data_IF_547814756181
#
_entry.id   IF_547814756181
#
_cell.length_a   1.000
_cell.length_b   1.000
_cell.length_c   1.000
_cell.angle_alpha   90.00
_cell.angle_beta   90.00
_cell.angle_gamma   90.00
#
_symmetry.space_group_name_H-M   'P 1'
#
loop_
_entity.id
_entity.type
_entity.pdbx_description
1 polymer ?
#
# COMPACT_ATOMS: atom_id res chain seq x y z
N UNK A 1 15.38 17.20 -4.12
CA UNK A 1 16.07 17.54 -2.93
C UNK A 1 15.22 18.21 -1.61
N UNK A 2 13.92 17.72 -2.24
CA UNK A 2 13.32 18.11 -0.74
C UNK A 2 13.48 17.80 0.15
N UNK A 3 13.61 16.02 0.51
CA UNK A 3 13.89 15.72 1.83
C UNK A 3 15.11 16.65 2.85
N UNK A 4 16.23 16.82 1.92
CA UNK A 4 17.36 17.67 2.73
C UNK A 4 16.77 19.01 3.01
N UNK A 5 16.30 19.67 2.23
CA UNK A 5 15.50 20.64 2.75
C UNK A 5 14.68 20.59 4.27
N UNK A 6 13.94 20.11 3.86
CA UNK A 6 12.86 19.61 5.14
C UNK A 6 13.71 19.20 6.58
N UNK A 7 14.59 17.85 6.28
CA UNK A 7 15.82 17.69 7.13
C UNK A 7 16.47 19.26 7.84
N UNK A 8 16.69 20.26 7.24
CA UNK A 8 17.23 21.33 7.40
C UNK A 8 16.05 22.02 8.47
N UNK A 9 14.44 22.13 7.97
CA UNK A 9 13.78 22.93 8.79
C UNK A 9 13.09 21.93 9.89
N UNK A 10 13.32 20.66 9.38
CA UNK A 10 12.97 19.63 11.09
C UNK A 10 13.56 20.09 12.11
N UNK A 11 15.28 20.49 11.66
CA UNK A 11 16.17 20.87 13.09
C UNK A 11 15.72 22.22 13.23
N UNK A 12 15.75 23.30 12.55
CA UNK A 12 15.07 24.84 12.78
C UNK A 12 13.86 25.19 13.62
N UNK A 13 12.55 24.10 13.19
CA UNK A 13 11.48 24.17 14.05
C UNK A 13 12.35 23.35 15.43
N UNK A 14 12.72 22.46 15.18
CA UNK A 14 12.69 21.52 16.67
C UNK A 14 13.74 22.52 17.59
N UNK A 15 15.30 23.41 16.77
CA UNK A 15 15.35 24.23 18.11
C UNK A 15 14.60 25.50 18.25
N UNK A 16 13.91 25.68 17.31
CA UNK A 16 12.94 27.25 17.65
C UNK A 16 11.82 26.76 19.07
N UNK A 17 11.15 25.60 18.70
CA UNK A 17 10.15 24.86 19.93
C UNK A 17 10.92 24.87 20.86
N UNK A 18 12.68 24.32 21.44
CA UNK A 18 13.00 23.98 22.26
C UNK A 18 13.11 25.62 22.91
N UNK A 19 13.85 26.61 21.83
CA UNK A 19 13.98 28.26 22.45
C UNK A 19 12.84 28.54 22.60
N UNK A 20 11.71 28.59 22.36
CA UNK A 20 10.24 29.42 22.72
C UNK A 20 9.80 28.46 24.14
N UNK A 21 10.03 27.19 24.29
CA UNK A 21 10.06 26.85 25.51
C UNK A 21 10.67 27.46 26.74
N UNK A 22 12.15 27.05 26.44
CA UNK A 22 12.65 27.53 28.04
C UNK A 22 13.19 29.13 27.78
N UNK A 23 13.17 29.80 26.73
CA UNK A 23 13.92 31.50 26.66
C UNK A 23 12.80 32.83 26.41
N UNK A 24 11.55 31.94 27.09
CA UNK A 24 10.59 32.92 26.93
C UNK A 24 10.51 33.93 26.09
N UNK A 25 10.85 33.90 24.98
CA UNK A 25 10.98 35.44 23.71
C UNK A 25 12.30 36.17 24.29
N UNK A 26 13.35 35.68 24.55
CA UNK A 26 14.41 36.24 24.76
C UNK A 26 15.43 35.87 23.25
N UNK A 27 16.04 37.42 22.81
CA UNK A 27 16.14 37.30 21.54
C UNK A 27 17.52 36.70 21.21
N UNK A 28 18.05 35.51 20.54
CA UNK A 28 19.01 34.91 20.70
C UNK A 28 19.40 33.91 21.44
N UNK A 29 20.18 33.01 21.68
CA UNK A 29 19.96 32.26 22.98
C UNK A 29 20.24 32.28 24.43
N UNK A 30 19.59 31.99 24.62
CA UNK A 30 19.81 31.48 26.90
C UNK A 30 20.63 31.47 27.20
N UNK A 31 20.49 31.40 28.31
CA UNK A 31 21.60 30.39 29.52
C UNK A 31 20.95 29.02 29.42
N UNK A 32 19.75 28.82 29.21
CA UNK A 32 18.71 27.49 29.70
C UNK A 32 19.82 26.90 28.12
N UNK A 33 20.27 27.22 27.08
CA UNK A 33 20.36 26.17 25.28
C UNK A 33 22.19 26.76 25.74
N UNK A 34 22.79 27.22 26.57
CA UNK A 34 24.51 26.88 26.68
C UNK A 34 24.79 26.20 27.68
N UNK A 35 25.16 25.30 27.76
CA UNK A 35 25.30 24.19 26.37
C UNK A 35 24.07 23.50 25.95
N UNK A 36 23.53 23.62 24.61
CA UNK A 36 22.40 22.92 24.31
C UNK A 36 22.57 21.49 24.56
N UNK A 37 21.34 20.82 25.46
CA UNK A 37 21.26 19.35 25.67
C UNK A 37 20.51 18.60 24.78
N UNK A 38 21.29 17.81 23.90
CA UNK A 38 20.76 17.09 22.84
C UNK A 38 19.96 16.05 23.08
N UNK A 39 19.78 15.66 24.20
CA UNK A 39 18.80 14.37 25.13
C UNK A 39 17.64 15.39 24.73
N UNK A 40 17.20 16.72 25.49
CA UNK A 40 16.41 17.37 25.34
C UNK A 40 15.81 18.14 24.34
N UNK A 41 17.08 18.21 23.30
CA UNK A 41 16.93 18.40 21.68
C UNK A 41 16.03 17.58 20.99
N UNK A 42 16.42 16.22 21.34
CA UNK A 42 15.42 15.00 20.39
C UNK A 42 13.95 15.40 21.47
N UNK A 43 13.48 15.39 22.14
CA UNK A 43 12.57 15.70 23.13
C UNK A 43 11.45 16.35 21.90
N UNK A 44 11.97 18.25 21.26
CA UNK A 44 11.28 19.04 20.93
C UNK A 44 11.49 18.15 19.34
N UNK A 45 12.36 17.92 18.67
CA UNK A 45 12.38 17.45 17.21
C UNK A 45 11.67 15.49 16.96
N UNK A 46 11.13 15.31 17.74
CA UNK A 46 10.18 14.00 18.13
C UNK A 46 8.59 14.58 18.13
N UNK A 47 8.71 16.00 18.62
CA UNK A 47 7.32 16.62 19.18
C UNK A 47 7.46 17.52 17.89
N UNK A 48 7.94 17.90 16.64
CA UNK A 48 7.45 19.20 15.81
C UNK A 48 6.69 18.49 14.86
N UNK A 49 5.79 19.02 14.41
CA UNK A 49 5.21 19.31 13.22
C UNK A 49 5.49 20.66 12.06
N UNK A 50 5.31 20.63 10.82
CA UNK A 50 5.66 21.80 10.34
C UNK A 50 5.20 21.14 8.81
N UNK A 51 4.32 22.59 7.83
CA UNK A 51 4.46 21.64 5.92
C UNK A 51 5.85 21.95 5.62
N UNK A 52 6.02 20.59 4.56
CA UNK A 52 7.22 20.76 4.26
C UNK A 52 7.14 21.42 2.97
N UNK A 53 8.32 21.72 2.15
CA UNK A 53 8.41 22.32 0.62
C UNK A 53 7.93 22.16 -0.29
N UNK A 54 6.56 21.12 -0.03
CA UNK A 54 6.20 20.29 -1.41
C UNK A 54 4.66 20.61 -0.65
N UNK A 55 4.21 21.23 0.48
CA UNK A 55 3.44 21.07 1.07
C UNK A 55 2.56 20.04 1.60
N UNK A 56 3.38 19.00 1.84
CA UNK A 56 3.37 17.85 2.72
C UNK A 56 3.19 17.91 4.48
N UNK A 57 2.50 17.80 5.22
CA UNK A 57 2.22 17.72 6.88
C UNK A 57 3.65 16.73 7.10
N UNK A 58 4.75 17.23 7.80
CA UNK A 58 5.49 16.36 8.62
C UNK A 58 5.46 16.61 10.11
N UNK A 59 5.61 15.64 10.26
CA UNK A 59 5.47 14.82 11.60
C UNK A 59 6.41 13.67 12.00
N UNK A 60 6.87 13.45 13.24
CA UNK A 60 7.28 12.16 13.82
C UNK A 60 6.63 11.01 14.72
N UNK A 61 6.58 9.84 14.36
CA UNK A 61 6.26 8.96 15.06
C UNK A 61 6.69 8.33 16.30
N UNK A 62 6.23 7.63 17.11
CA UNK A 62 7.29 7.04 18.42
C UNK A 62 8.26 6.71 17.92
N UNK A 63 8.83 6.33 16.92
CA UNK A 63 10.23 5.96 16.57
C UNK A 63 11.12 6.53 15.82
N UNK A 64 10.81 7.68 15.55
CA UNK A 64 11.39 9.17 15.00
C UNK A 64 11.46 9.10 13.30
N UNK A 65 10.43 8.28 12.97
CA UNK A 65 9.71 7.87 11.50
C UNK A 65 8.28 8.94 11.06
N UNK A 66 8.78 9.47 9.58
CA UNK A 66 7.63 10.72 9.28
C UNK A 66 7.18 9.89 8.36
N UNK A 67 5.77 9.89 8.43
CA UNK A 67 4.44 9.09 7.16
C UNK A 67 5.10 8.91 5.88
N UNK A 68 4.85 7.87 5.11
CA UNK A 68 5.57 7.58 3.80
C UNK A 68 4.77 8.08 3.13
N UNK A 69 5.02 8.84 1.79
CA UNK A 69 4.38 9.27 1.03
C UNK A 69 5.14 8.68 -0.46
N UNK A 70 4.61 7.88 -1.82
CA UNK A 70 4.92 7.35 -2.15
C UNK A 70 4.28 7.96 -3.93
N UNK A 71 4.62 7.89 -4.77
CA UNK A 71 4.70 8.63 -6.29
C UNK A 71 4.88 6.61 -6.58
N UNK A 72 3.71 6.47 -7.49
CA UNK A 72 3.33 5.28 -8.69
C UNK A 72 4.09 5.94 -9.96
N UNK A 73 5.14 4.85 -10.17
CA UNK A 73 5.75 5.68 -11.89
C UNK A 73 5.30 4.18 -12.51
N UNK A 74 5.26 4.38 -13.93
CA UNK A 74 5.33 3.63 -14.82
C UNK A 74 6.37 3.84 -16.09
N UNK A 75 6.98 3.09 -16.59
CA UNK A 75 7.78 3.20 -17.34
C UNK A 75 7.69 2.68 -18.40
N UNK A 76 7.58 3.87 -19.83
CA UNK A 76 6.54 3.90 -20.74
C UNK A 76 7.53 4.45 -21.70
N UNK A 77 6.95 3.83 -23.36
CA UNK A 77 7.49 4.24 -24.28
C UNK A 77 6.86 5.73 -24.71
N UNK A 78 7.41 6.70 -24.84
CA UNK A 78 6.53 7.94 -24.83
C UNK A 78 6.93 8.53 -26.48
N UNK A 79 7.98 7.90 -27.04
CA UNK A 79 8.51 7.88 -28.58
C UNK A 79 9.35 7.64 -29.12
N UNK A 80 9.47 7.54 -30.23
CA UNK A 80 10.49 6.48 -31.08
C UNK A 80 11.83 6.49 -30.38
N UNK A 81 12.23 5.05 -29.80
CA UNK A 81 13.19 5.06 -29.24
C UNK A 81 13.75 5.28 -27.83
N UNK A 82 12.14 6.44 -26.64
CA UNK A 82 12.62 7.29 -26.06
C UNK A 82 11.65 6.16 -24.77
N UNK A 83 11.93 6.27 -23.79
CA UNK A 83 11.04 5.60 -23.08
C UNK A 83 11.37 6.63 -21.57
N UNK A 84 10.03 7.07 -20.77
CA UNK A 84 10.71 7.74 -19.46
C UNK A 84 9.68 7.37 -18.15
N UNK A 85 9.67 7.79 -17.29
CA UNK A 85 8.70 7.48 -16.23
C UNK A 85 7.33 8.26 -16.37
N UNK A 86 6.24 8.08 -16.13
CA UNK A 86 4.86 8.61 -16.23
C UNK A 86 4.83 8.48 -14.56
N UNK A 87 3.87 9.24 -13.60
CA UNK A 87 3.45 9.74 -12.66
C UNK A 87 2.20 8.59 -13.05
N UNK A 88 1.78 7.42 -12.58
CA UNK A 88 0.34 7.04 -12.79
C UNK A 88 -0.60 6.92 -11.19
N UNK A 89 0.09 7.23 -10.41
CA UNK A 89 -0.67 7.25 -9.05
C UNK A 89 -0.13 7.47 -7.91
N UNK A 90 -0.19 7.29 -6.77
CA UNK A 90 0.06 7.75 -5.07
C UNK A 90 -0.04 6.69 -4.12
N UNK A 91 0.62 6.35 -3.24
CA UNK A 91 0.22 5.56 -2.16
C UNK A 91 0.74 6.89 -0.66
N UNK A 92 -0.33 6.86 -0.13
CA UNK A 92 -0.81 7.69 1.31
C UNK A 92 -1.08 6.85 2.35
N UNK A 93 -0.84 6.26 3.65
CA UNK A 93 -0.87 5.88 4.51
C UNK A 93 -2.31 5.36 4.28
N UNK A 94 -1.65 4.33 3.69
CA UNK A 94 -2.41 3.05 2.81
C UNK A 94 -3.62 3.61 2.33
N UNK A 95 -3.74 4.37 2.23
CA UNK A 95 -4.55 4.68 0.61
C UNK A 95 -4.04 4.74 -0.47
N UNK A 96 -4.18 3.97 -1.21
CA UNK A 96 -3.63 3.65 -3.03
C UNK A 96 -4.41 4.19 -3.88
N UNK A 97 -3.97 5.36 -4.67
CA UNK A 97 -5.05 5.58 -5.45
C UNK A 97 -3.94 5.38 -6.88
N UNK A 98 -4.43 5.02 -8.08
CA UNK A 98 -3.77 4.22 -9.26
C UNK A 98 -5.08 4.65 -10.45
N UNK A 99 -4.23 5.38 -11.56
CA UNK A 99 -4.95 5.71 -13.07
C UNK A 99 -4.63 4.53 -13.67
N UNK A 100 -5.77 3.30 -13.87
CA UNK A 100 -5.48 2.53 -14.70
C UNK A 100 -5.46 2.44 -16.47
N UNK A 101 -6.08 3.29 -16.79
CA UNK A 101 -6.05 3.97 -17.99
C UNK A 101 -4.61 4.64 -18.36
N UNK A 102 -3.76 5.55 -17.55
CA UNK A 102 -2.15 5.87 -17.57
C UNK A 102 -1.65 4.47 -18.05
N UNK A 103 -1.48 3.40 -17.11
CA UNK A 103 -0.90 2.34 -17.30
C UNK A 103 -0.47 1.69 -19.09
N UNK A 104 0.41 2.04 -19.23
CA UNK A 104 0.70 1.23 -20.69
C UNK A 104 0.83 -0.03 -20.27
N UNK A 105 0.03 -0.49 -21.17
CA UNK A 105 -0.10 -1.69 -21.88
C UNK A 105 0.68 -2.35 -22.54
N UNK A 106 1.62 -3.60 -22.31
CA UNK A 106 1.89 -3.99 -23.75
C UNK A 106 0.78 -4.52 -24.63
N UNK A 107 0.14 -5.47 -23.54
CA UNK A 107 -1.19 -6.45 -24.67
C UNK A 107 -2.56 -5.72 -24.37
N UNK A 108 -2.98 -5.51 -25.28
CA UNK A 108 -4.31 -5.14 -24.60
C UNK A 108 -5.45 -5.33 -23.97
N UNK A 109 -5.05 -5.86 -22.45
CA UNK A 109 -5.87 -6.14 -21.59
C UNK A 109 -4.43 -6.44 -20.51
N UNK A 110 -5.12 -5.79 -19.14
CA UNK A 110 -3.80 -6.03 -17.88
C UNK A 110 -3.04 -7.65 -17.85
N UNK A 111 -1.86 -7.36 -17.55
CA UNK A 111 -1.35 -9.04 -17.54
C UNK A 111 -1.96 -9.58 -16.09
N UNK A 112 -2.72 -11.09 -16.00
CA UNK A 112 -3.55 -11.51 -15.08
C UNK A 112 -2.24 -12.44 -14.70
N UNK A 113 -1.48 -11.81 -13.36
CA UNK A 113 -0.55 -12.83 -12.45
C UNK A 113 -1.49 -14.08 -11.87
N UNK A 114 -2.17 -15.18 -12.31
CA UNK A 114 -2.55 -15.99 -11.33
C UNK A 114 -1.99 -17.30 -11.91
N UNK A 115 -1.86 -17.86 -11.09
CA UNK A 115 -1.41 -19.83 -11.44
C UNK A 115 -2.46 -20.64 -12.10
N UNK A 116 -3.67 -20.64 -12.04
CA UNK A 116 -4.84 -21.42 -11.94
C UNK A 116 -6.13 -20.02 -12.32
N UNK A 117 -6.71 -20.53 -13.30
CA UNK A 117 -7.89 -19.79 -13.98
C UNK A 117 -8.75 -19.92 -12.74
N UNK A 118 -9.80 -19.43 -12.66
CA UNK A 118 -11.44 -19.82 -11.98
C UNK A 118 -12.12 -20.37 -12.32
N UNK A 119 -12.54 -21.45 -11.50
CA UNK A 119 -13.19 -22.78 -12.07
C UNK A 119 -14.37 -22.45 -12.60
N UNK A 120 -14.87 -23.13 -13.46
CA UNK A 120 -16.04 -22.97 -14.29
C UNK A 120 -17.33 -23.52 -13.37
N UNK A 121 -18.57 -23.09 -13.32
CA UNK A 121 -19.50 -23.16 -12.82
C UNK A 121 -19.74 -25.19 -12.60
N UNK A 122 -20.04 -25.40 -11.52
CA UNK A 122 -19.89 -26.90 -11.35
C UNK A 122 -18.72 -27.45 -11.28
N UNK A 123 -17.69 -26.98 -11.31
CA UNK A 123 -16.30 -27.03 -10.56
C UNK A 123 -15.59 -26.38 -9.48
N UNK A 124 -14.71 -27.40 -8.46
CA UNK A 124 -14.29 -27.34 -7.18
C UNK A 124 -13.28 -26.95 -7.51
N UNK A 125 -12.66 -26.39 -6.92
CA UNK A 125 -10.88 -26.35 -6.79
C UNK A 125 -10.50 -26.93 -5.73
N UNK A 126 -9.26 -27.42 -6.27
CA UNK A 126 -8.45 -29.16 -5.56
C UNK A 126 -7.36 -28.63 -5.62
N UNK A 127 -6.64 -28.02 -4.52
CA UNK A 127 -4.97 -28.02 -4.22
C UNK A 127 -4.61 -29.63 -3.97
N UNK A 128 -3.65 -30.03 -4.81
CA UNK A 128 -2.76 -31.13 -4.57
C UNK A 128 -1.52 -30.75 -3.26
N UNK A 129 -1.21 -32.16 -2.67
CA UNK A 129 -0.01 -32.06 -1.73
C UNK A 129 1.19 -31.38 -2.23
N UNK A 130 1.24 -30.58 -1.32
CA UNK A 130 2.96 -29.87 -1.85
C UNK A 130 2.98 -29.01 -3.20
N UNK A 131 1.63 -28.78 -3.59
CA UNK A 131 1.09 -27.41 -4.31
C UNK A 131 0.96 -26.11 -3.54
N UNK A 132 0.83 -24.66 -3.85
CA UNK A 132 1.14 -23.73 -3.07
C UNK A 132 -0.41 -23.17 -3.22
N UNK A 133 -1.62 -22.63 -2.25
CA UNK A 133 -2.40 -22.40 -2.19
C UNK A 133 -3.62 -21.51 -3.36
N UNK A 134 -2.65 -20.47 -4.15
CA UNK A 134 -2.87 -20.07 -5.64
C UNK A 134 -3.06 -21.10 -6.34
N UNK A 135 -2.33 -22.34 -6.58
CA UNK A 135 -2.40 -23.03 -7.53
C UNK A 135 -3.21 -24.47 -7.22
N UNK A 136 -4.60 -24.20 -7.86
CA UNK A 136 -5.51 -25.35 -8.02
C UNK A 136 -5.90 -25.52 -9.32
N UNK A 137 -6.49 -27.49 -9.23
CA UNK A 137 -6.82 -27.65 -10.36
C UNK A 137 -8.43 -27.43 -10.38
N UNK A 138 -9.09 -27.56 -11.38
CA UNK A 138 -10.61 -27.62 -10.69
C UNK A 138 -11.15 -28.77 -11.51
N UNK A 139 -12.02 -29.46 -10.47
CA UNK A 139 -12.36 -31.04 -10.52
C UNK A 139 -13.98 -30.62 -10.69
N UNK A 140 -14.52 -30.80 -11.66
CA UNK A 140 -15.92 -31.47 -12.14
C UNK A 140 -16.64 -31.85 -10.95
N UNK A 141 -17.70 -32.10 -10.39
CA UNK A 141 -18.61 -32.25 -9.46
C UNK A 141 -19.57 -33.43 -10.43
N UNK A 142 -20.09 -34.66 -9.65
CA UNK A 142 -20.42 -35.41 -9.88
C UNK A 142 -22.06 -34.82 -10.35
N UNK A 143 -23.04 -35.80 -11.65
CA UNK A 143 -23.58 -35.56 -12.08
C UNK A 143 -24.93 -35.27 -10.81
N UNK A 144 -24.98 -35.92 -9.49
CA UNK A 144 -26.22 -35.90 -8.72
C UNK A 144 -25.24 -35.10 -7.37
N UNK A 145 -24.25 -34.19 -7.76
CA UNK A 145 -23.76 -33.55 -6.44
C UNK A 145 -23.73 -32.11 -7.08
N UNK A 146 -24.10 -30.74 -6.44
CA UNK A 146 -23.90 -29.78 -6.44
C UNK A 146 -22.52 -29.31 -5.36
N UNK A 147 -22.47 -27.79 -6.51
CA UNK A 147 -21.08 -27.04 -5.49
C UNK A 147 -21.67 -25.95 -4.53
N UNK A 148 -21.37 -27.20 -3.29
CA UNK A 148 -21.45 -26.19 -1.71
C UNK A 148 -20.64 -24.66 -1.86
N UNK A 149 -19.23 -25.41 -1.96
CA UNK A 149 -18.61 -24.13 -1.70
C UNK A 149 -17.18 -24.05 -2.53
N UNK A 150 -16.37 -22.98 -3.09
CA UNK A 150 -15.29 -23.66 -3.89
C UNK A 150 -14.59 -24.01 -3.70
N UNK A 151 -14.67 -25.32 -2.87
CA UNK A 151 -13.44 -26.56 -2.81
C UNK A 151 -14.67 -27.53 -2.48
N UNK A 152 -16.03 -27.73 -2.39
CA UNK A 152 -16.62 -29.13 -1.74
C UNK A 152 -18.14 -29.18 -2.59
N UNK A 153 -18.19 -30.55 -3.36
CA UNK A 153 -19.56 -30.83 -3.82
C UNK A 153 -19.56 -31.66 -3.34
N UNK A 154 -21.17 -31.56 -3.19
CA UNK A 154 -22.18 -32.12 -1.95
C UNK A 154 -22.91 -32.67 -3.15
N UNK A 155 -23.34 -33.62 -2.18
CA UNK A 155 -24.71 -34.86 -3.19
C UNK A 155 -25.67 -34.29 -2.96
N UNK A 156 -26.52 -34.13 -3.34
CA UNK A 156 -28.23 -34.39 -3.14
C UNK A 156 -28.38 -34.99 -2.37
N UNK A 157 -29.57 -34.75 -2.02
CA UNK A 157 -31.07 -35.77 -1.39
C UNK A 157 -31.45 -36.91 -2.24
N UNK A 158 -32.00 -38.44 -1.72
CA UNK A 158 -32.39 -39.25 -2.77
C UNK A 158 -33.72 -38.88 -3.07
N UNK A 159 -34.05 -38.65 -4.79
CA UNK A 159 -35.02 -37.86 -5.23
C UNK A 159 -34.75 -36.50 -5.70
N UNK A 160 -33.90 -36.13 -5.46
CA UNK A 160 -33.63 -34.54 -6.13
C UNK A 160 -32.21 -34.79 -6.88
N UNK A 161 -32.18 -33.76 -7.43
CA UNK A 161 -31.02 -33.49 -8.76
C UNK A 161 -30.69 -31.70 -8.80
N UNK A 162 -29.10 -31.64 -9.01
CA UNK A 162 -28.75 -30.37 -9.09
C UNK A 162 -29.51 -29.78 -10.51
N UNK A 163 -29.82 -28.32 -9.89
CA UNK A 163 -30.36 -27.60 -11.43
C UNK A 163 -29.40 -27.91 -12.44
N UNK A 164 -29.72 -26.47 -13.68
CA UNK A 164 -29.03 -26.06 -14.96
C UNK A 164 -28.05 -25.46 -14.09
N UNK A 165 -27.98 -24.94 -12.94
CA UNK A 165 -26.51 -23.70 -12.50
C UNK A 165 -25.86 -24.74 -11.94
N UNK A 166 -26.05 -25.73 -11.38
CA UNK A 166 -25.78 -26.84 -10.30
C UNK A 166 -25.71 -26.18 -8.73
N UNK A 167 -26.91 -25.94 -8.68
CA UNK A 167 -26.90 -25.04 -7.31
C UNK A 167 -28.31 -25.77 -6.58
N UNK A 168 -28.59 -26.25 -4.63
CA UNK A 168 -29.66 -26.83 -4.25
C UNK A 168 -30.53 -26.05 -4.00
N UNK A 169 -31.87 -26.64 -3.82
CA UNK A 169 -33.32 -25.71 -3.63
C UNK A 169 -33.12 -26.21 -2.03
#
# INVERSE_FOLDING_TARGET
>A
MGFVINAIYAMAHGLHNMHSDLCLNHVGLCDDMKPVDGSHLLDFLLKTSFTGVSGEDIWFDKNGDSPGRYDIMNFQHVGPGLYDYINIGSWHEGLLSIDDEMIQKNLSDMVRSVCSEPCSKGEIKVIRKGEVSCCWICTSCKDNEFVQDEFTCKACELGWWPDSQLEEF
#
